data_IF_580012119261
#
_entry.id   IF_580012119261
#
_cell.length_a   1.000
_cell.length_b   1.000
_cell.length_c   1.000
_cell.angle_alpha   90.00
_cell.angle_beta   90.00
_cell.angle_gamma   90.00
#
_symmetry.space_group_name_H-M   'P 1'
#
loop_
_entity.id
_entity.type
_entity.pdbx_description
1 polymer ?
#
# COMPACT_ATOMS: atom_id res chain seq x y z
N UNK A 1 19.87 -17.65 -4.55
CA UNK A 1 19.49 -15.99 -4.10
C UNK A 1 18.72 -15.19 -5.30
N UNK A 2 18.33 -15.55 -6.70
CA UNK A 2 18.13 -14.95 -7.78
C UNK A 2 16.19 -14.95 -7.18
N UNK A 3 16.12 -15.83 -6.72
CA UNK A 3 14.26 -16.47 -6.47
C UNK A 3 13.49 -15.22 -5.62
N UNK A 4 14.57 -14.81 -4.54
CA UNK A 4 14.27 -13.83 -3.83
C UNK A 4 14.09 -12.81 -4.31
N UNK A 5 14.90 -11.69 -5.21
CA UNK A 5 14.60 -10.72 -5.53
C UNK A 5 13.60 -10.69 -6.95
N UNK A 6 13.53 -11.85 -7.37
CA UNK A 6 12.67 -11.57 -8.17
C UNK A 6 11.00 -11.51 -7.52
N UNK A 7 11.13 -12.45 -6.78
CA UNK A 7 9.84 -12.42 -5.64
C UNK A 7 9.42 -10.82 -5.32
N UNK A 8 10.50 -10.13 -4.52
CA UNK A 8 10.44 -8.82 -4.27
C UNK A 8 9.92 -7.75 -5.59
N UNK A 9 10.73 -7.88 -6.52
CA UNK A 9 10.12 -7.13 -7.66
C UNK A 9 9.02 -7.17 -7.75
N UNK A 10 8.28 -8.35 -8.26
CA UNK A 10 6.97 -8.68 -8.43
C UNK A 10 5.69 -8.46 -7.18
N UNK A 11 6.38 -8.86 -5.92
CA UNK A 11 5.38 -7.66 -4.95
C UNK A 11 5.92 -6.23 -4.86
N UNK A 12 6.38 -5.60 -5.38
CA UNK A 12 6.69 -4.22 -5.43
C UNK A 12 5.90 -4.06 -6.15
N UNK A 13 5.83 -4.56 -7.92
CA UNK A 13 5.18 -4.25 -8.73
C UNK A 13 3.40 -4.17 -8.28
N UNK A 14 3.14 -5.30 -7.73
CA UNK A 14 1.46 -5.70 -7.19
C UNK A 14 1.70 -4.44 -6.09
N UNK A 15 1.93 -3.96 -5.40
CA UNK A 15 2.01 -3.18 -3.92
C UNK A 15 1.75 -1.47 -5.30
N UNK A 16 2.49 -1.50 -5.90
CA UNK A 16 2.40 -0.09 -6.60
C UNK A 16 0.95 -0.11 -7.62
N UNK A 17 0.74 -1.01 -8.33
CA UNK A 17 -0.30 -1.59 -9.36
C UNK A 17 -1.61 -1.16 -8.23
N UNK A 18 -1.78 -2.03 -7.16
CA UNK A 18 -2.71 -1.63 -6.29
C UNK A 18 -3.08 -0.53 -5.76
N UNK A 19 -1.95 0.36 -5.08
CA UNK A 19 -1.70 1.67 -4.56
C UNK A 19 -2.92 2.66 -5.86
N UNK A 20 -2.49 2.27 -7.07
CA UNK A 20 -2.59 3.28 -8.72
C UNK A 20 -4.11 2.91 -8.76
N UNK A 21 -4.39 1.31 -8.78
CA UNK A 21 -6.42 1.16 -8.58
C UNK A 21 -7.05 1.86 -7.52
N UNK A 22 -6.46 1.67 -6.29
CA UNK A 22 -7.10 2.23 -4.86
C UNK A 22 -7.02 3.85 -5.38
N UNK A 23 -5.87 4.74 -5.94
CA UNK A 23 -6.29 6.16 -6.07
C UNK A 23 -7.47 6.29 -7.28
N UNK A 24 -7.48 5.32 -8.00
CA UNK A 24 -8.50 5.81 -9.15
C UNK A 24 -10.06 5.63 -8.65
N UNK A 25 -10.14 4.77 -7.59
CA UNK A 25 -11.40 4.25 -6.80
C UNK A 25 -11.62 5.87 -6.17
N UNK A 26 -10.91 6.32 -5.63
CA UNK A 26 -11.85 7.65 -5.16
C UNK A 26 -12.14 8.67 -5.25
N UNK A 27 -12.89 8.95 -4.28
CA UNK A 27 -13.80 10.18 -4.59
C UNK A 27 -13.43 11.37 -5.10
N UNK A 28 -12.95 11.45 -4.52
CA UNK A 28 -11.91 13.10 -3.83
C UNK A 28 -10.52 12.69 -4.32
N UNK A 29 -9.82 13.25 -5.07
CA UNK A 29 -8.58 13.48 -4.87
C UNK A 29 -7.70 13.81 -3.00
N UNK A 30 -6.93 12.81 -2.70
CA UNK A 30 -6.32 13.56 -1.54
C UNK A 30 -5.53 14.34 -1.63
N UNK A 31 -5.24 15.55 -0.18
CA UNK A 31 -4.69 16.04 -0.06
C UNK A 31 -3.49 15.72 0.10
N UNK A 32 -2.57 16.55 -0.54
CA UNK A 32 -1.50 16.56 -0.48
C UNK A 32 -0.62 17.25 0.69
N UNK A 33 0.54 16.13 1.14
CA UNK A 33 1.36 16.23 2.54
C UNK A 33 2.39 17.55 1.94
N UNK A 34 2.91 17.38 0.83
CA UNK A 34 4.23 17.57 0.74
C UNK A 34 4.19 18.75 -0.92
N UNK A 35 3.82 19.24 -0.23
CA UNK A 35 3.50 20.79 -1.72
C UNK A 35 4.55 21.16 -2.29
N UNK A 36 4.82 20.45 -3.43
CA UNK A 36 5.90 21.21 -4.40
C UNK A 36 5.29 22.27 -5.02
N UNK A 37 6.27 23.01 -5.20
CA UNK A 37 5.77 24.11 -6.14
C UNK A 37 5.49 23.83 -7.55
N UNK A 38 4.76 24.48 -8.18
CA UNK A 38 4.60 24.53 -9.67
C UNK A 38 3.41 22.55 -10.17
N UNK A 39 3.41 22.26 -8.44
CA UNK A 39 2.44 21.02 -8.68
C UNK A 39 1.02 20.72 -8.15
N UNK A 40 0.42 20.66 -9.03
CA UNK A 40 -1.00 20.55 -8.02
C UNK A 40 -1.80 18.86 -7.85
N UNK A 41 -1.17 18.00 -8.49
CA UNK A 41 -1.80 16.52 -8.51
C UNK A 41 -0.72 16.06 -6.98
N UNK A 42 -2.03 15.12 -6.47
CA UNK A 42 -1.32 14.31 -5.50
C UNK A 42 -0.22 13.01 -5.83
N UNK A 43 0.45 12.60 -5.35
CA UNK A 43 1.39 12.31 -5.49
C UNK A 43 1.17 10.51 -4.76
N UNK A 44 2.05 9.37 -5.24
CA UNK A 44 1.96 8.36 -4.83
C UNK A 44 2.06 7.95 -3.17
N UNK A 45 3.06 8.43 -2.74
CA UNK A 45 2.94 8.75 -1.43
C UNK A 45 1.79 9.25 -0.57
N UNK A 46 0.91 9.86 -0.95
CA UNK A 46 -0.34 10.83 -0.35
C UNK A 46 -1.18 9.23 -0.49
N UNK A 47 -1.30 8.66 -1.45
CA UNK A 47 -2.00 7.37 -1.55
C UNK A 47 -1.68 6.25 -0.47
N UNK A 48 -0.48 6.14 -0.83
CA UNK A 48 0.28 5.05 0.12
C UNK A 48 -0.23 5.28 1.80
N UNK A 49 0.10 6.65 1.75
CA UNK A 49 -0.31 7.13 3.59
C UNK A 49 -1.94 6.81 3.78
N UNK A 50 -2.64 7.04 2.99
CA UNK A 50 -4.24 6.52 3.14
C UNK A 50 -4.08 5.18 3.48
N UNK A 51 -3.54 4.67 2.71
CA UNK A 51 -3.59 2.89 2.83
C UNK A 51 -2.92 2.67 3.90
N UNK A 52 -2.11 3.24 4.33
CA UNK A 52 -1.47 2.97 5.57
C UNK A 52 -2.31 3.35 7.07
N UNK A 53 -2.90 4.26 6.94
CA UNK A 53 -3.93 4.51 7.81
C UNK A 53 -4.83 4.48 7.64
N UNK A 54 -5.61 3.28 7.05
CA UNK A 54 -6.68 2.34 6.97
C UNK A 54 -6.28 1.00 7.58
N UNK A 55 -4.69 0.70 7.35
CA UNK A 55 -4.50 -0.50 7.49
C UNK A 55 -4.10 -0.61 9.37
N UNK A 56 -3.84 0.71 9.71
CA UNK A 56 -4.02 1.07 11.18
C UNK A 56 -5.46 1.02 11.61
N UNK A 57 -6.13 1.23 11.07
CA UNK A 57 -7.34 1.35 11.86
C UNK A 57 -7.97 0.12 12.29
N UNK A 58 -8.49 -0.13 13.80
CA UNK A 58 -9.07 -1.29 14.66
C UNK A 58 -9.93 -1.93 14.39
N UNK A 59 -10.65 -1.64 13.57
CA UNK A 59 -12.14 -2.46 12.33
C UNK A 59 -11.09 -3.04 11.20
N UNK A 60 -10.09 -2.90 10.50
CA UNK A 60 -9.56 -3.44 9.55
C UNK A 60 -9.34 -4.94 9.67
N UNK A 61 -9.63 -5.18 10.64
CA UNK A 61 -9.27 -6.82 10.52
C UNK A 61 -10.84 -7.30 10.44
N UNK A 62 -11.23 -6.60 10.40
CA UNK A 62 -12.83 -7.51 10.21
C UNK A 62 -13.01 -7.29 8.31
N UNK A 63 -12.10 -6.39 7.91
CA UNK A 63 -12.01 -6.52 6.33
C UNK A 63 -11.25 -7.37 6.04
N UNK A 64 -10.05 -7.61 6.94
CA UNK A 64 -8.49 -8.18 6.18
C UNK A 64 -7.89 -9.01 7.54
N UNK A 65 -9.07 -9.93 7.81
CA UNK A 65 -8.50 -10.78 9.02
C UNK A 65 -7.22 -11.18 9.48
N UNK A 66 -6.62 -10.69 10.51
CA UNK A 66 -5.14 -10.71 10.44
C UNK A 66 -4.79 -12.60 10.93
N UNK A 67 -4.35 -13.09 9.82
CA UNK A 67 -3.72 -14.82 9.64
C UNK A 67 -3.68 -15.24 10.71
N UNK A 68 -4.02 -15.68 11.78
CA UNK A 68 -3.68 -16.24 12.85
C UNK A 68 -2.95 -17.47 12.62
N UNK A 69 -1.19 -17.18 12.64
CA UNK A 69 -0.32 -18.10 12.57
C UNK A 69 -0.72 -19.54 11.63
N UNK A 70 -0.81 -19.03 9.91
CA UNK A 70 -0.22 -19.66 8.92
C UNK A 70 1.41 -19.58 8.90
N UNK A 71 2.53 -20.67 8.57
CA UNK A 71 3.60 -20.20 8.60
C UNK A 71 4.07 -19.12 7.50
N UNK A 72 3.14 -19.49 6.44
CA UNK A 72 2.81 -18.47 5.19
C UNK A 72 2.95 -16.55 5.69
N UNK A 73 3.60 -16.20 5.48
CA UNK A 73 3.77 -14.19 5.84
C UNK A 73 2.40 -13.80 4.94
N UNK A 74 1.60 -13.07 6.05
CA UNK A 74 -0.06 -12.71 5.48
C UNK A 74 0.88 -12.08 4.36
N UNK A 75 0.39 -11.63 3.01
CA UNK A 75 0.29 -10.85 1.50
C UNK A 75 0.06 -9.72 2.47
N UNK A 76 -0.75 -9.18 2.98
CA UNK A 76 -0.73 -7.68 3.79
C UNK A 76 0.36 -7.49 4.17
N UNK A 77 1.24 -8.47 5.15
CA UNK A 77 2.42 -7.99 6.15
C UNK A 77 3.29 -7.93 5.10
N UNK A 78 3.72 -8.62 3.64
CA UNK A 78 4.50 -8.41 2.38
C UNK A 78 4.81 -7.52 1.74
N UNK A 79 3.41 -7.42 1.40
CA UNK A 79 3.09 -6.22 0.72
C UNK A 79 3.31 -4.55 1.38
N UNK A 80 2.75 -4.66 3.10
CA UNK A 80 3.34 -3.35 4.10
C UNK A 80 4.88 -3.01 3.78
N UNK A 81 5.40 -4.18 3.82
CA UNK A 81 7.07 -4.08 4.66
C UNK A 81 8.01 -3.49 3.29
N UNK A 82 7.53 -4.08 2.37
CA UNK A 82 8.45 -3.81 0.57
C UNK A 82 8.02 -2.47 0.37
N UNK A 83 6.97 -1.82 1.25
CA UNK A 83 6.63 -0.52 0.75
C UNK A 83 7.90 0.96 1.55
N UNK A 84 8.48 0.74 2.38
CA UNK A 84 9.19 0.91 3.44
C UNK A 84 10.72 1.75 2.72
#
# INVERSE_FOLDING_TARGET
NAQAVTNHLNFCMMATTLTWIYADRLKTNPERQHKVKGRTSFAFSDIRRIIAEAALDPYFERVCPKYSSSPVNSVVTVLLRMVA
#
